data_IF_762218051430
#
_entry.id   IF_762218051430
#
_cell.length_a   1.000
_cell.length_b   1.000
_cell.length_c   1.000
_cell.angle_alpha   90.00
_cell.angle_beta   90.00
_cell.angle_gamma   90.00
#
_symmetry.space_group_name_H-M   'P 1'
#
loop_
_entity.id
_entity.type
_entity.pdbx_description
1 polymer ?
#
# COMPACT_ATOMS: atom_id res chain seq x y z
N UNK A 1 5.66 17.66 -14.77
CA UNK A 1 5.72 16.99 -13.02
C UNK A 1 6.93 16.31 -12.24
N UNK A 2 7.91 17.52 -11.50
CA UNK A 2 8.62 16.79 -10.91
C UNK A 2 8.97 15.52 -10.24
N UNK A 3 8.06 15.31 -9.82
CA UNK A 3 7.77 14.03 -8.93
C UNK A 3 8.00 12.95 -9.95
N UNK A 4 7.39 12.70 -11.49
CA UNK A 4 7.60 11.83 -12.41
C UNK A 4 9.16 11.32 -12.96
N UNK A 5 9.53 12.50 -13.05
CA UNK A 5 11.32 12.23 -13.36
C UNK A 5 12.10 12.09 -12.03
N UNK A 6 11.64 12.24 -10.49
CA UNK A 6 12.41 11.63 -9.61
C UNK A 6 12.15 10.04 -9.64
N UNK A 7 10.85 9.96 -9.76
CA UNK A 7 10.59 8.29 -9.34
C UNK A 7 11.10 7.17 -10.88
N UNK A 8 11.45 8.24 -12.35
CA UNK A 8 11.98 7.92 -13.27
C UNK A 8 13.76 7.65 -12.69
N UNK A 9 14.40 8.61 -12.44
CA UNK A 9 15.34 8.61 -12.48
C UNK A 9 16.06 7.54 -11.00
N UNK A 10 14.98 7.19 -10.23
CA UNK A 10 15.07 6.29 -9.34
C UNK A 10 14.89 4.62 -9.63
N UNK A 11 13.95 4.53 -10.80
CA UNK A 11 13.98 3.01 -11.20
C UNK A 11 15.07 3.28 -12.39
N UNK A 12 15.75 3.96 -13.17
CA UNK A 12 16.73 4.06 -13.69
C UNK A 12 18.32 3.71 -12.94
N UNK A 13 18.00 4.76 -11.50
CA UNK A 13 18.43 3.90 -11.04
C UNK A 13 19.15 2.51 -10.40
N UNK A 14 18.21 1.89 -9.92
CA UNK A 14 17.89 0.64 -9.57
C UNK A 14 18.19 -0.06 -10.34
N UNK A 15 17.86 -0.02 -11.57
CA UNK A 15 18.06 -1.17 -12.62
C UNK A 15 19.86 -1.11 -12.81
N UNK A 16 20.45 -0.08 -13.06
CA UNK A 16 21.92 0.55 -13.20
C UNK A 16 22.41 -0.34 -11.77
N UNK A 17 22.12 -0.69 -10.91
CA UNK A 17 22.18 -1.95 -10.02
C UNK A 17 22.18 -3.06 -9.95
N UNK A 18 21.30 -3.81 -10.95
CA UNK A 18 21.28 -4.72 -11.56
C UNK A 18 19.67 -5.14 -10.69
N UNK A 19 18.90 -4.66 -9.95
CA UNK A 19 17.91 -4.91 -9.50
C UNK A 19 17.06 -5.64 -10.25
N UNK A 20 16.17 -6.16 -9.79
CA UNK A 20 14.52 -6.52 -10.38
C UNK A 20 13.35 -5.98 -10.57
N UNK A 21 13.27 -5.75 -9.99
CA UNK A 21 12.27 -5.12 -9.51
C UNK A 21 12.16 -4.02 -8.68
N UNK A 22 11.53 -3.09 -8.75
CA UNK A 22 11.50 -1.71 -8.25
C UNK A 22 9.98 -1.43 -7.40
N UNK A 23 10.03 -1.64 -6.25
CA UNK A 23 8.82 -1.49 -5.34
C UNK A 23 8.40 -0.10 -4.96
N UNK A 24 7.08 0.19 -5.63
CA UNK A 24 6.57 1.78 -5.35
C UNK A 24 5.72 1.63 -3.75
N UNK A 25 5.99 0.30 -3.14
CA UNK A 25 5.12 0.35 -1.93
C UNK A 25 3.76 0.21 -1.68
N UNK A 26 2.94 0.46 -0.74
CA UNK A 26 1.14 0.41 -0.58
C UNK A 26 0.64 1.71 -1.27
N UNK A 27 -0.70 0.44 -1.48
CA UNK A 27 -1.75 1.85 -1.97
C UNK A 27 -3.04 1.38 -1.49
N UNK A 28 -4.17 1.98 -1.43
CA UNK A 28 -5.55 1.80 -0.14
C UNK A 28 -5.45 -0.14 -0.60
N UNK A 29 -5.77 -0.67 0.71
CA UNK A 29 -6.39 -1.98 0.52
C UNK A 29 -7.44 -2.25 0.14
N UNK A 30 -7.86 -2.15 -1.78
CA UNK A 30 -8.81 -2.27 -2.15
C UNK A 30 -8.47 -3.46 -3.05
N UNK A 31 -9.38 -4.03 -3.69
CA UNK A 31 -9.41 -4.89 -5.38
C UNK A 31 -9.19 -4.42 -6.18
N UNK A 32 -8.34 -4.41 -7.43
CA UNK A 32 -7.54 -3.95 -8.52
C UNK A 32 -8.35 -3.29 -8.85
N UNK A 33 -9.98 -4.29 -9.73
CA UNK A 33 -11.34 -3.78 -9.77
C UNK A 33 -11.74 -2.40 -9.38
N UNK A 34 -11.56 -2.30 -7.96
CA UNK A 34 -11.89 -1.01 -6.96
C UNK A 34 -11.46 -0.01 -7.19
N UNK A 35 -10.32 -0.17 -7.43
CA UNK A 35 -8.68 0.42 -7.86
C UNK A 35 -9.41 1.42 -9.32
N UNK A 36 -9.05 0.66 -10.02
CA UNK A 36 -9.74 0.83 -11.37
C UNK A 36 -10.91 1.81 -11.72
N UNK A 37 -11.87 1.37 -11.10
CA UNK A 37 -13.01 1.87 -11.48
C UNK A 37 -12.71 3.28 -10.41
N UNK A 38 -12.48 3.50 -9.65
CA UNK A 38 -12.68 4.43 -8.49
C UNK A 38 -11.35 5.70 -8.76
N UNK A 39 -10.13 5.37 -9.03
CA UNK A 39 -8.86 6.09 -9.05
C UNK A 39 -9.55 7.68 -9.41
N UNK A 40 -9.90 7.61 -10.23
CA UNK A 40 -10.37 9.40 -10.62
C UNK A 40 -11.18 10.04 -9.99
N UNK A 41 -12.31 9.72 -9.27
CA UNK A 41 -13.63 10.14 -8.58
C UNK A 41 -13.02 9.59 -7.09
N UNK A 42 -12.48 9.04 -6.55
CA UNK A 42 -11.91 9.37 -4.95
C UNK A 42 -10.67 9.73 -5.08
N UNK A 43 -10.46 10.70 -3.62
CA UNK A 43 -9.65 11.45 -3.57
C UNK A 43 -9.25 10.98 -2.28
N UNK A 44 -9.89 10.44 -1.16
CA UNK A 44 -9.68 10.27 -0.19
C UNK A 44 -8.51 9.23 0.24
N UNK A 45 -8.01 9.12 1.29
CA UNK A 45 -6.95 8.12 2.12
C UNK A 45 -5.61 8.02 1.09
N UNK A 46 -5.19 7.48 0.57
CA UNK A 46 -3.88 6.93 -0.24
C UNK A 46 -4.72 6.99 -2.20
N UNK A 47 -5.90 7.47 -2.31
CA UNK A 47 -6.46 7.18 -3.51
C UNK A 47 -5.50 8.12 -4.35
N UNK A 48 -5.05 9.47 -4.11
CA UNK A 48 -4.23 10.50 -4.94
C UNK A 48 -2.79 9.50 -4.97
N UNK A 49 -2.42 8.79 -4.14
CA UNK A 49 -1.18 7.89 -4.47
C UNK A 49 -1.09 6.83 -5.13
N UNK A 50 -2.04 6.11 -5.01
CA UNK A 50 -2.40 5.40 -5.86
C UNK A 50 -2.40 5.58 -7.73
N UNK A 51 -3.40 6.99 -7.60
CA UNK A 51 -3.62 7.65 -9.20
C UNK A 51 -1.98 7.83 -9.24
N UNK A 52 -1.06 8.08 -9.13
CA UNK A 52 0.13 8.71 -9.28
C UNK A 52 1.00 7.34 -9.37
N UNK A 53 1.05 6.57 -8.15
CA UNK A 53 1.27 4.71 -8.66
C UNK A 53 1.46 4.19 -9.82
N UNK A 54 -0.13 4.34 -10.39
CA UNK A 54 -0.94 3.75 -11.54
C UNK A 54 -0.15 4.17 -12.79
N UNK A 55 0.32 5.06 -13.13
CA UNK A 55 1.26 5.84 -14.33
C UNK A 55 2.39 5.24 -14.34
N UNK A 56 3.12 4.33 -13.69
CA UNK A 56 4.21 4.08 -13.99
C UNK A 56 4.15 2.07 -14.38
N UNK A 57 3.00 1.98 -14.79
CA UNK A 57 2.81 0.38 -14.88
C UNK A 57 3.28 -0.18 -14.38
N UNK A 58 3.13 -0.63 -12.77
CA UNK A 58 3.42 -1.49 -11.76
C UNK A 58 2.50 -2.61 -11.83
N UNK A 59 2.78 -3.54 -10.96
CA UNK A 59 1.56 -4.53 -10.57
C UNK A 59 1.12 -4.45 -9.15
N UNK A 60 -0.13 -4.50 -9.44
CA UNK A 60 -0.12 -5.14 -7.64
C UNK A 60 0.23 -6.40 -6.76
N UNK A 61 0.56 -6.41 -6.06
CA UNK A 61 0.51 -7.63 -5.33
C UNK A 61 0.18 -7.75 -3.39
N UNK A 62 -0.42 -8.18 -3.30
CA UNK A 62 -0.44 -8.38 -1.83
C UNK A 62 0.25 -9.17 -1.30
N UNK A 63 0.89 -8.89 0.11
CA UNK A 63 1.46 -9.49 1.18
C UNK A 63 0.82 -10.47 2.00
N UNK A 64 1.30 -11.42 3.06
CA UNK A 64 0.51 -12.31 4.09
C UNK A 64 -0.38 -11.34 4.96
N UNK A 65 0.07 -9.89 5.23
CA UNK A 65 -0.39 -9.33 6.02
C UNK A 65 0.67 -9.48 7.51
N UNK A 66 -0.06 -8.70 8.52
CA UNK A 66 0.48 -8.74 9.94
C UNK A 66 -0.26 -10.10 11.03
N UNK A 67 0.61 -11.02 11.26
CA UNK A 67 0.15 -12.00 12.17
C UNK A 67 0.88 -11.77 13.98
N UNK A 68 -0.18 -12.47 14.92
CA UNK A 68 -0.19 -12.02 16.06
C UNK A 68 0.04 -13.17 16.48
N UNK A 69 1.61 -13.45 17.29
CA UNK A 69 1.23 -14.89 17.89
C UNK A 69 1.01 -14.11 19.66
N UNK A 70 -0.20 -15.03 20.16
CA UNK A 70 -0.93 -14.55 20.75
C UNK A 70 -0.54 -15.28 21.95
N UNK A 71 0.87 -14.93 23.09
CA UNK A 71 0.76 -15.57 24.03
C UNK A 71 0.50 -16.00 25.54
N UNK A 72 -0.76 -15.26 26.10
CA UNK A 72 -1.56 -14.83 26.69
C UNK A 72 -3.18 -14.58 25.95
N UNK A 73 -3.53 -15.46 25.67
CA UNK A 73 -4.97 -15.84 25.39
C UNK A 73 -6.53 -14.65 25.94
N UNK A 74 -6.05 -14.91 27.40
CA UNK A 74 -7.22 -13.78 28.07
C UNK A 74 -6.79 -12.80 27.72
N UNK A 75 -5.81 -11.87 28.26
CA UNK A 75 -4.99 -10.42 27.96
C UNK A 75 -5.21 -9.62 26.49
N UNK A 76 -5.13 -10.87 25.72
CA UNK A 76 -5.02 -10.16 23.92
C UNK A 76 -6.81 -10.58 23.49
N UNK A 77 -7.83 -11.19 24.54
CA UNK A 77 -9.13 -10.61 24.04
C UNK A 77 -9.64 -9.69 25.16
N UNK A 78 -8.89 -8.98 25.73
CA UNK A 78 -9.15 -7.82 26.42
C UNK A 78 -9.23 -6.76 25.61
N UNK A 79 -7.31 -6.57 25.03
CA UNK A 79 -6.57 -5.50 23.99
C UNK A 79 -7.69 -5.58 22.97
N UNK A 80 -7.80 -6.24 21.98
CA UNK A 80 -8.77 -7.28 21.14
C UNK A 80 -10.42 -6.18 21.06
N UNK A 81 -10.57 -6.56 22.17
CA UNK A 81 -12.19 -5.71 22.49
C UNK A 81 -12.30 -4.42 22.99
N UNK A 82 -11.29 -3.57 23.56
CA UNK A 82 -10.74 -2.22 23.61
C UNK A 82 -10.32 -1.63 22.70
N UNK A 83 -9.18 -2.34 21.41
CA UNK A 83 -9.37 -1.87 20.38
C UNK A 83 -10.59 -1.59 19.41
N UNK A 84 -10.81 -2.35 19.43
CA UNK A 84 -12.57 -2.33 18.78
C UNK A 84 -13.29 -0.87 19.26
N UNK A 85 -13.35 -0.65 20.47
CA UNK A 85 -14.38 0.26 21.40
C UNK A 85 -13.19 1.92 20.86
N UNK A 86 -12.14 1.97 20.89
CA UNK A 86 -11.49 3.38 20.49
C UNK A 86 -10.91 2.96 19.40
N UNK A 87 -11.55 2.86 18.22
CA UNK A 87 -11.20 2.96 16.99
C UNK A 87 -12.45 3.37 16.68
N UNK A 88 -13.48 3.99 17.32
CA UNK A 88 -14.94 4.59 16.48
C UNK A 88 -14.48 6.19 16.48
#
# INVERSE_FOLDING_TARGET
MPTYLLQWEAMKWAQNKGCAWYDLWGVPDESLETLERDFTSRQDGLWGVYRFKRGFGGKLVRSIGAWDRVYIPSLYRIYRWMNTLLRK
#
